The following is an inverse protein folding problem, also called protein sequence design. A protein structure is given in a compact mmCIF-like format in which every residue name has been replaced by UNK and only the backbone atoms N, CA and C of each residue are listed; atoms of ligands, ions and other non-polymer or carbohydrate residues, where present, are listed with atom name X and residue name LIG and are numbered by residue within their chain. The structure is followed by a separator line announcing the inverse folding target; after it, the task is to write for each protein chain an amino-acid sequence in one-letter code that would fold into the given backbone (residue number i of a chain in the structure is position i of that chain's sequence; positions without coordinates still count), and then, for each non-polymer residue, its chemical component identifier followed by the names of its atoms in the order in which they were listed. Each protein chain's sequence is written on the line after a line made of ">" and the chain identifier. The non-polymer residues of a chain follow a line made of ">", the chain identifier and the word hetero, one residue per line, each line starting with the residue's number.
data_IF_099853137295
#
_entry.id   IF_099853137295
#
_cell.length_a   1.000
_cell.length_b   1.000
_cell.length_c   1.000
_cell.angle_alpha   90.00
_cell.angle_beta   90.00
_cell.angle_gamma   90.00
#
_symmetry.space_group_name_H-M   'P 1'
#
loop_
_entity.id
_entity.type
_entity.pdbx_description
1 polymer ?
#
# COMPACT_ATOMS: atom_id res chain seq x y z
N UNK A 1 3.60 13.00 -29.29
CA UNK A 1 3.31 11.86 -28.76
C UNK A 1 3.69 11.47 -27.18
N UNK A 2 3.14 12.40 -26.34
CA UNK A 2 3.53 11.98 -24.84
C UNK A 2 2.94 10.63 -24.21
N UNK A 3 3.14 10.38 -23.23
CA UNK A 3 2.95 8.94 -22.39
C UNK A 3 1.20 8.54 -22.01
N UNK A 4 0.46 7.31 -22.40
CA UNK A 4 -0.61 7.01 -22.22
C UNK A 4 -0.53 6.19 -20.78
N UNK A 5 -0.78 6.47 -20.02
CA UNK A 5 -0.14 6.44 -18.41
C UNK A 5 -1.32 4.70 -17.86
N UNK A 6 -1.32 4.28 -18.70
CA UNK A 6 -1.56 2.93 -18.13
C UNK A 6 -3.06 2.15 -18.43
N UNK A 7 -3.68 3.07 -18.97
CA UNK A 7 -5.26 2.57 -18.93
C UNK A 7 -5.16 2.84 -21.28
N UNK A 8 -6.66 2.13 -21.93
CA UNK A 8 -6.62 2.90 -23.00
C UNK A 8 -7.45 4.15 -23.52
N UNK A 9 -6.65 5.18 -23.80
CA UNK A 9 -7.15 7.01 -23.75
C UNK A 9 -9.08 6.34 -24.16
N UNK A 10 -9.37 5.67 -25.29
CA UNK A 10 -10.82 5.47 -25.95
C UNK A 10 -11.53 4.86 -24.18
N UNK A 11 -10.84 3.36 -24.00
CA UNK A 11 -11.90 2.77 -22.80
C UNK A 11 -11.51 3.87 -21.46
N UNK A 12 -10.61 5.25 -20.89
CA UNK A 12 -10.84 5.94 -19.79
C UNK A 12 -12.00 6.83 -20.16
N UNK A 13 -11.92 6.99 -21.57
CA UNK A 13 -13.12 8.03 -22.09
C UNK A 13 -14.50 7.60 -22.09
N UNK A 14 -14.93 6.22 -22.79
CA UNK A 14 -15.97 5.96 -23.17
C UNK A 14 -16.51 4.85 -21.97
N UNK A 15 -15.57 4.13 -21.66
CA UNK A 15 -15.93 2.71 -19.95
C UNK A 15 -16.12 3.19 -18.68
N UNK A 16 -14.83 4.05 -18.35
CA UNK A 16 -14.71 4.36 -17.33
C UNK A 16 -14.32 5.72 -16.68
N UNK A 17 -14.72 6.76 -17.59
CA UNK A 17 -15.28 8.05 -17.17
C UNK A 17 -13.83 8.73 -16.75
N UNK A 18 -13.20 8.15 -16.94
CA UNK A 18 -11.29 8.91 -16.07
C UNK A 18 -11.16 9.68 -16.93
N UNK A 19 -9.57 10.64 -16.98
CA UNK A 19 -9.31 11.13 -17.78
C UNK A 19 -7.80 10.80 -18.02
N UNK A 20 -7.54 10.67 -19.56
CA UNK A 20 -6.29 10.35 -20.08
C UNK A 20 -5.46 10.23 -20.09
N UNK A 21 -5.15 11.85 -19.53
CA UNK A 21 -4.23 12.82 -19.29
C UNK A 21 -3.88 13.17 -17.95
N UNK A 22 -5.03 12.24 -16.81
CA UNK A 22 -4.79 12.60 -15.24
C UNK A 22 -4.42 11.31 -15.42
N UNK A 23 -3.61 10.51 -14.32
CA UNK A 23 -3.89 9.27 -13.63
C UNK A 23 -4.23 9.10 -12.77
N UNK A 24 -4.93 9.91 -12.03
CA UNK A 24 -5.84 9.55 -10.80
C UNK A 24 -7.11 11.09 -10.97
N UNK A 25 -7.86 10.58 -11.68
CA UNK A 25 -9.16 11.41 -12.43
C UNK A 25 -9.75 12.27 -10.74
N UNK A 26 -9.67 11.80 -9.78
CA UNK A 26 -10.28 12.29 -8.81
C UNK A 26 -9.29 12.78 -7.74
N UNK A 27 -7.94 12.41 -8.10
CA UNK A 27 -7.32 13.08 -6.77
C UNK A 27 -7.18 12.89 -5.42
N UNK A 28 -7.59 11.54 -5.11
CA UNK A 28 -7.48 11.25 -3.92
C UNK A 28 -6.35 10.18 -3.54
N UNK A 29 -4.95 10.29 -4.54
CA UNK A 29 -4.48 9.72 -4.26
C UNK A 29 -3.62 8.28 -4.55
N UNK A 30 -4.97 7.53 -5.09
CA UNK A 30 -4.48 6.27 -5.68
C UNK A 30 -4.44 6.28 -7.49
N UNK A 31 -3.71 5.65 -8.69
CA UNK A 31 -3.93 5.85 -9.68
C UNK A 31 -5.85 5.28 -10.48
N UNK A 32 -6.01 5.46 -11.41
CA UNK A 32 -7.44 4.83 -11.78
C UNK A 32 -7.11 3.36 -12.35
N UNK A 33 -5.69 3.07 -12.98
CA UNK A 33 -6.07 1.63 -13.22
C UNK A 33 -5.66 0.50 -11.66
N UNK A 34 -4.96 0.97 -11.10
CA UNK A 34 -5.08 0.63 -9.57
C UNK A 34 -6.32 0.81 -8.92
N UNK A 35 -7.46 1.81 -9.03
CA UNK A 35 -8.22 1.32 -8.56
C UNK A 35 -9.26 0.71 -9.18
N UNK A 36 -9.50 0.64 -10.52
CA UNK A 36 -10.01 -0.40 -11.09
C UNK A 36 -10.12 -1.70 -10.67
N UNK A 37 -8.40 -1.85 -10.87
CA UNK A 37 -7.76 -3.02 -10.39
C UNK A 37 -8.48 -3.84 -9.16
N UNK A 38 -8.54 -2.71 -7.94
CA UNK A 38 -9.00 -3.06 -6.50
C UNK A 38 -10.55 -2.95 -6.60
N UNK A 39 -11.74 -2.57 -7.94
CA UNK A 39 -12.82 -2.63 -7.61
C UNK A 39 -13.37 -0.95 -6.58
N UNK A 40 -12.69 -0.28 -6.82
CA UNK A 40 -13.10 0.86 -6.63
C UNK A 40 -13.31 2.07 -7.51
N UNK A 41 -14.31 3.36 -7.61
CA UNK A 41 -14.36 3.71 -8.31
C UNK A 41 -13.69 5.30 -8.58
N UNK A 42 -12.89 5.53 -9.75
CA UNK A 42 -11.48 6.26 -9.85
C UNK A 42 -12.24 7.55 -10.31
N UNK A 43 -13.28 7.87 -9.88
CA UNK A 43 -14.09 9.30 -10.26
C UNK A 43 -14.83 9.76 -8.61
N UNK A 44 -14.84 9.10 -7.59
CA UNK A 44 -14.75 8.98 -6.41
C UNK A 44 -13.65 9.28 -5.24
N UNK A 45 -13.66 10.67 -4.90
CA UNK A 45 -12.03 10.89 -3.79
C UNK A 45 -12.67 10.06 -2.56
N UNK A 46 -14.51 9.14 -2.11
CA UNK A 46 -14.94 8.70 -1.21
C UNK A 46 -14.36 7.41 -1.15
N UNK A 47 -14.14 6.56 -2.46
CA UNK A 47 -14.21 4.96 -2.66
C UNK A 47 -12.58 5.20 -3.24
N UNK A 48 -12.11 4.52 -1.78
CA UNK A 48 -10.74 4.05 -2.29
C UNK A 48 -9.82 2.29 -1.65
N UNK A 49 -8.64 2.45 -2.48
CA UNK A 49 -8.59 0.96 -2.09
C UNK A 49 -8.52 0.69 -0.74
N UNK A 50 -8.90 -0.81 -0.33
CA UNK A 50 -8.91 -0.45 1.57
C UNK A 50 -8.11 -1.55 1.43
N UNK A 51 -6.38 -0.54 2.52
CA UNK A 51 -5.38 -1.41 3.39
C UNK A 51 -5.92 -2.02 4.37
N UNK A 52 -5.62 -3.33 4.97
CA UNK A 52 -5.60 -3.39 6.46
C UNK A 52 -4.64 -3.75 7.10
N UNK A 53 -4.91 -3.57 8.21
CA UNK A 53 -3.34 -4.05 9.50
C UNK A 53 -3.69 -4.48 10.68
N UNK A 54 -3.01 -5.34 10.88
CA UNK A 54 -3.52 -5.60 12.60
C UNK A 54 -1.72 -6.16 12.55
N UNK A 55 -1.63 -5.84 14.09
CA UNK A 55 0.12 -5.39 14.55
C UNK A 55 -0.20 -6.57 16.04
N UNK A 56 0.12 -7.40 16.51
CA UNK A 56 0.19 -8.36 17.52
C UNK A 56 1.49 -8.49 18.09
N UNK A 57 1.66 -8.15 19.44
CA UNK A 57 3.37 -8.45 20.18
C UNK A 57 2.77 -9.78 20.32
N UNK A 58 3.90 -10.86 20.13
CA UNK A 58 3.93 -12.17 20.99
C UNK A 58 5.51 -12.67 21.56
N UNK A 59 5.61 -13.42 22.25
CA UNK A 59 6.93 -13.93 22.97
C UNK A 59 7.15 -15.13 21.87
N UNK A 60 8.24 -15.42 21.04
CA UNK A 60 9.06 -16.31 20.37
C UNK A 60 10.55 -16.94 20.87
N UNK A 61 10.36 -17.73 21.74
CA UNK A 61 11.99 -18.46 21.99
C UNK A 61 12.51 -17.42 23.28
N UNK A 62 11.55 -17.19 23.93
CA UNK A 62 12.28 -15.53 24.70
C UNK A 62 12.67 -14.33 24.43
N UNK A 63 12.09 -14.14 22.86
CA UNK A 63 11.84 -12.75 23.09
C UNK A 63 11.32 -12.22 22.34
N UNK A 64 10.31 -11.10 22.35
CA UNK A 64 9.42 -10.31 21.90
C UNK A 64 9.32 -10.43 20.60
N UNK A 65 8.45 -10.86 19.88
CA UNK A 65 7.88 -10.83 18.47
C UNK A 65 7.29 -9.53 18.32
N UNK A 66 6.73 -8.73 16.97
CA UNK A 66 5.83 -8.14 16.53
C UNK A 66 5.71 -8.75 15.38
N UNK A 67 4.35 -9.21 15.47
CA UNK A 67 3.69 -10.07 14.22
C UNK A 67 2.94 -8.70 13.23
N UNK A 68 2.93 -8.66 12.16
CA UNK A 68 2.56 -7.43 11.08
C UNK A 68 1.59 -8.44 10.57
N UNK A 69 0.59 -8.15 9.95
CA UNK A 69 -0.62 -8.99 9.08
C UNK A 69 -1.10 -7.77 8.52
N UNK A 70 -0.68 -7.98 7.28
CA UNK A 70 -1.34 -6.76 6.15
C UNK A 70 -2.54 -6.98 5.41
N UNK A 71 -3.34 -6.85 5.24
CA UNK A 71 -4.23 -7.34 3.88
C UNK A 71 -4.10 -6.33 2.95
N UNK A 72 -3.10 -6.83 2.04
CA UNK A 72 -2.78 -5.83 0.90
C UNK A 72 -3.77 -5.77 0.25
N UNK A 73 -4.10 -3.96 -0.82
CA UNK A 73 -4.38 -4.54 -2.46
C UNK A 73 -4.04 -5.69 -3.11
N UNK A 74 -4.60 -5.41 -4.53
CA UNK A 74 -3.36 -6.40 -5.80
C UNK A 74 -2.79 -4.89 -6.50
N UNK A 75 -1.84 -5.64 -6.74
CA UNK A 75 -0.66 -4.53 -7.08
C UNK A 75 -0.14 -3.56 -6.25
N UNK A 76 0.65 -2.86 -6.52
CA UNK A 76 1.30 -1.43 -5.25
C UNK A 76 2.35 -2.30 -4.81
N UNK A 77 3.17 -1.55 -4.81
CA UNK A 77 4.58 -1.74 -3.86
C UNK A 77 4.68 -1.47 -2.43
N UNK A 78 4.67 -2.27 -1.32
CA UNK A 78 4.68 -1.97 0.20
C UNK A 78 5.62 -2.58 0.57
N UNK A 79 5.71 -1.38 1.68
CA UNK A 79 7.01 -1.35 2.50
C UNK A 79 6.62 -1.76 3.83
N UNK A 80 7.28 -2.63 4.74
CA UNK A 80 7.36 -2.89 5.96
C UNK A 80 8.26 -1.42 6.36
N UNK A 81 8.19 -0.90 7.58
CA UNK A 81 9.55 0.31 7.75
C UNK A 81 9.69 -0.03 9.20
N UNK A 82 10.77 0.09 9.79
CA UNK A 82 10.82 0.38 11.30
C UNK A 82 11.81 1.49 11.43
N UNK A 83 11.76 2.14 12.85
CA UNK A 83 11.71 4.00 13.16
C UNK A 83 12.56 3.40 14.59
N UNK A 84 13.87 3.75 15.37
CA UNK A 84 13.90 3.98 16.50
C UNK A 84 13.01 5.29 16.93
N UNK A 85 13.34 6.28 16.77
CA UNK A 85 12.82 7.71 16.52
C UNK A 85 11.68 8.43 16.40
N UNK A 86 10.64 7.50 15.64
CA UNK A 86 9.84 8.07 14.66
C UNK A 86 9.82 8.68 13.39
N UNK A 87 11.32 9.22 13.56
CA UNK A 87 11.99 10.86 12.63
C UNK A 87 12.37 9.76 10.83
N UNK A 88 13.57 8.67 11.77
CA UNK A 88 14.12 8.04 10.14
C UNK A 88 13.85 6.45 10.59
N UNK A 89 13.07 6.15 9.38
CA UNK A 89 12.46 5.16 8.74
C UNK A 89 13.60 4.38 7.91
N UNK A 90 13.68 3.30 8.03
CA UNK A 90 13.97 1.82 6.73
C UNK A 90 13.32 1.10 6.38
N UNK A 91 12.93 0.91 5.54
CA UNK A 91 11.85 -0.70 4.89
C UNK A 91 13.15 -1.73 5.11
N UNK A 92 12.37 -2.34 5.99
CA UNK A 92 12.69 -3.80 6.81
C UNK A 92 12.36 -5.61 5.52
N UNK A 93 11.09 -5.03 4.83
CA UNK A 93 10.83 -5.59 3.91
C UNK A 93 10.13 -4.42 2.97
N UNK A 94 10.22 -5.28 1.63
CA UNK A 94 9.50 -4.61 0.41
C UNK A 94 8.31 -5.61 -0.08
N UNK A 95 7.45 -5.74 -0.40
CA UNK A 95 6.81 -6.95 -1.37
C UNK A 95 5.73 -6.02 -2.05
N UNK A 96 4.54 -6.92 -3.34
CA UNK A 96 4.00 -6.43 -3.78
C UNK A 96 2.85 -7.15 -3.51
N UNK A 97 1.65 -6.39 -3.18
CA UNK A 97 0.26 -7.01 -2.96
C UNK A 97 -0.66 -7.16 -4.11
N UNK A 98 -0.89 -8.74 -3.36
CA UNK A 98 -1.51 -9.77 -4.20
C UNK A 98 -3.27 -10.04 -3.83
N UNK A 99 -3.73 -9.16 -3.11
CA UNK A 99 -5.20 -9.11 -2.78
C UNK A 99 -5.50 -9.94 -1.66
N UNK A 100 -4.18 -10.26 -1.24
CA UNK A 100 -4.53 -11.46 0.09
C UNK A 100 -3.55 -10.81 1.40
N UNK A 101 -4.09 -11.79 2.37
CA UNK A 101 -3.16 -11.39 3.59
C UNK A 101 -2.41 -11.64 4.03
N UNK A 102 -1.25 -11.44 4.36
CA UNK A 102 0.38 -11.45 4.51
C UNK A 102 0.56 -11.22 5.80
N UNK A 103 0.95 -12.05 6.55
CA UNK A 103 1.74 -11.88 7.97
C UNK A 103 2.98 -12.43 7.73
N UNK A 104 3.67 -11.20 8.95
CA UNK A 104 5.44 -11.45 8.65
C UNK A 104 5.87 -11.12 10.48
N UNK A 105 6.81 -11.88 10.74
CA UNK A 105 7.28 -11.77 12.33
C UNK A 105 8.40 -11.45 12.33
N UNK A 106 8.72 -10.34 13.44
CA UNK A 106 9.67 -9.58 13.13
C UNK A 106 10.29 -10.21 14.75
N UNK A 107 11.32 -10.49 14.81
CA UNK A 107 11.94 -10.41 16.52
C UNK A 107 12.29 -9.24 17.34
N UNK A 108 12.21 -9.16 17.90
CA UNK A 108 12.62 -7.54 18.52
C UNK A 108 13.83 -8.56 19.54
N UNK A 109 14.95 -7.21 19.60
CA UNK A 109 16.15 -7.71 20.26
C UNK A 109 16.08 -6.84 21.82
N UNK A 110 16.37 -7.32 22.86
CA UNK A 110 16.22 -6.84 23.98
C UNK A 110 16.35 -5.49 23.96
N UNK A 111 15.81 -4.80 24.68
CA UNK A 111 15.89 -2.89 24.86
C UNK A 111 16.49 -1.90 23.27
N UNK A 112 15.94 -2.82 22.33
CA UNK A 112 15.73 -1.69 21.38
C UNK A 112 13.94 -1.01 21.18
N UNK A 113 14.00 -0.04 21.31
CA UNK A 113 12.59 0.73 20.62
C UNK A 113 12.82 0.85 19.82
N UNK A 114 12.05 0.05 18.97
CA UNK A 114 10.99 0.08 17.35
C UNK A 114 9.96 0.27 17.51
N UNK A 115 9.42 1.01 16.35
CA UNK A 115 8.31 1.54 15.89
C UNK A 115 7.86 1.01 14.32
N UNK A 116 7.00 0.63 14.28
CA UNK A 116 6.76 -0.09 13.00
C UNK A 116 5.77 0.10 11.94
N UNK A 117 5.38 0.76 11.06
CA UNK A 117 4.68 1.13 9.88
C UNK A 117 4.26 0.78 8.26
N UNK A 118 3.39 0.43 7.60
CA UNK A 118 3.21 -0.04 6.40
C UNK A 118 2.81 1.06 5.83
N UNK A 119 3.62 0.96 4.70
CA UNK A 119 3.32 2.10 3.17
C UNK A 119 3.40 1.33 2.18
N UNK A 120 2.32 1.93 1.16
CA UNK A 120 1.76 1.71 -0.13
C UNK A 120 3.21 2.91 -0.56
N UNK A 121 4.21 2.27 -1.59
CA UNK A 121 5.23 3.21 -2.21
C UNK A 121 5.08 3.68 -3.49
N UNK A 122 4.03 3.24 -4.14
CA UNK A 122 3.86 3.40 -5.82
C UNK A 122 2.72 4.28 -6.08
N UNK A 123 1.63 4.49 -5.00
CA UNK A 123 0.77 5.80 -5.10
C UNK A 123 1.16 6.91 -4.85
N UNK A 124 0.78 8.06 -5.51
CA UNK A 124 0.83 9.88 -5.22
C UNK A 124 -0.17 10.01 -4.51
N UNK A 125 0.17 10.13 -3.19
CA UNK A 125 -0.74 11.04 -2.34
C UNK A 125 -1.46 12.89 -2.98
#
# INVERSE_FOLDING_TARGET
>A
MGPCYGLNDYVEVNTDNTNPNNKDTDTDGFEDNFELTNQTSPTSSASTPQMGLAMEISEYASSLSVDITVQSPVGGLLAIEQSENLQDWTSIELFEGNGRTISRVFPREDNASAFYRVRLLDQTP
#
